data_IF_391863603929
#
_entry.id   IF_391863603929
#
_cell.length_a   1.000
_cell.length_b   1.000
_cell.length_c   1.000
_cell.angle_alpha   90.00
_cell.angle_beta   90.00
_cell.angle_gamma   90.00
#
_symmetry.space_group_name_H-M   'P 1'
#
loop_
_entity.id
_entity.type
_entity.pdbx_description
1 polymer ?
#
# COMPACT_ATOMS: atom_id res chain seq x y z
N UNK A 1 2.35 -6.89 -3.89
CA UNK A 1 0.98 -7.67 -3.11
C UNK A 1 0.67 -6.83 -2.30
N UNK A 2 -1.06 -6.52 -1.88
CA UNK A 2 -1.84 -5.71 -1.26
C UNK A 2 -2.75 -6.60 -0.47
N UNK A 3 -2.96 -6.31 0.52
CA UNK A 3 -4.45 -6.74 1.60
C UNK A 3 -4.91 -5.60 2.18
N UNK A 4 -6.43 -6.22 2.27
CA UNK A 4 -7.18 -4.75 3.29
C UNK A 4 -7.29 -5.45 4.56
N UNK A 5 -7.45 -4.86 5.60
CA UNK A 5 -7.54 -4.70 6.80
C UNK A 5 -8.25 -4.24 7.43
N UNK A 6 -9.23 -4.76 8.53
CA UNK A 6 -9.82 -3.63 9.62
C UNK A 6 -9.09 -3.70 11.15
N UNK A 7 -8.69 -2.77 11.37
CA UNK A 7 -8.20 -2.76 13.26
C UNK A 7 -8.56 -1.86 13.93
N UNK A 8 -9.17 -1.86 14.96
CA UNK A 8 -9.61 -0.96 15.52
C UNK A 8 -10.75 -0.20 15.05
N UNK A 9 -11.09 1.14 14.82
CA UNK A 9 -11.84 2.28 13.93
C UNK A 9 -11.39 2.24 12.14
N UNK A 10 -10.48 1.95 12.13
CA UNK A 10 -10.17 2.68 10.75
C UNK A 10 -9.85 1.03 10.20
N UNK A 11 -9.74 0.89 8.36
CA UNK A 11 -9.43 0.24 6.94
C UNK A 11 -8.10 0.58 6.84
N UNK A 12 -7.33 -0.56 6.35
CA UNK A 12 -5.73 -0.23 5.97
C UNK A 12 -5.70 -1.10 5.00
N UNK A 13 -4.95 -0.45 3.93
CA UNK A 13 -4.66 -0.85 2.49
C UNK A 13 -3.45 -1.16 2.86
N UNK A 14 -2.75 -2.67 3.34
CA UNK A 14 -1.54 -2.89 3.64
C UNK A 14 -0.62 -3.12 2.23
N UNK A 15 0.67 -3.06 2.40
CA UNK A 15 2.03 -3.31 1.10
C UNK A 15 2.90 -3.70 1.92
N UNK A 16 3.09 -5.18 1.41
CA UNK A 16 4.39 -6.06 2.14
C UNK A 16 5.39 -5.52 1.61
N UNK A 17 5.48 -5.04 0.32
CA UNK A 17 6.80 -4.62 -0.65
C UNK A 17 6.71 -3.12 -0.30
N UNK A 18 6.17 -2.46 0.78
CA UNK A 18 6.19 -1.39 0.28
C UNK A 18 8.10 -0.49 0.52
N UNK A 19 8.88 -1.30 0.43
CA UNK A 19 10.53 -1.12 0.34
C UNK A 19 10.12 -0.40 -1.30
N UNK A 20 9.46 -0.93 -2.13
CA UNK A 20 9.61 -1.02 -3.68
C UNK A 20 8.95 0.43 -3.42
N UNK A 21 8.31 0.51 -2.76
CA UNK A 21 7.05 2.04 -3.00
C UNK A 21 8.36 3.39 -2.98
N UNK A 22 8.09 4.16 -3.92
CA UNK A 22 8.92 5.20 -3.93
C UNK A 22 8.13 6.44 -2.86
N UNK A 23 9.65 6.62 -2.29
CA UNK A 23 9.51 7.61 -1.47
C UNK A 23 8.62 8.83 -1.65
N UNK A 24 8.10 9.27 -2.52
CA UNK A 24 7.56 10.11 -2.97
C UNK A 24 5.89 9.82 -2.06
N UNK A 25 5.80 8.40 -1.94
CA UNK A 25 4.41 7.93 -0.88
C UNK A 25 4.46 7.94 0.08
N UNK A 26 5.78 8.40 0.76
CA UNK A 26 5.96 8.30 2.25
C UNK A 26 5.07 9.22 3.39
N UNK A 27 4.24 10.59 2.38
CA UNK A 27 3.60 11.39 2.99
C UNK A 27 1.95 10.81 3.59
N UNK A 28 1.70 10.12 2.73
CA UNK A 28 0.46 9.29 2.76
C UNK A 28 0.58 7.98 3.85
N UNK A 29 1.66 7.11 3.51
CA UNK A 29 1.93 5.93 4.36
C UNK A 29 2.19 5.77 5.80
N UNK A 30 1.47 4.89 6.06
CA UNK A 30 1.35 4.67 8.21
C UNK A 30 2.37 3.30 8.21
N UNK A 31 3.81 3.73 8.73
CA UNK A 31 4.45 2.57 9.24
C UNK A 31 4.40 2.62 10.93
N UNK A 32 3.24 1.75 11.34
CA UNK A 32 3.22 1.99 12.62
C UNK A 32 4.48 0.95 13.17
N UNK A 33 5.55 1.25 13.29
CA UNK A 33 6.32 0.08 13.96
C UNK A 33 7.05 -0.95 13.04
N UNK A 34 6.38 -1.00 12.02
CA UNK A 34 6.39 -2.32 11.53
C UNK A 34 7.58 -2.02 10.19
N UNK A 35 8.76 -2.79 10.34
CA UNK A 35 9.88 -2.34 9.41
C UNK A 35 9.74 -2.56 7.28
N UNK A 36 8.65 -3.47 7.29
CA UNK A 36 8.59 -4.03 6.20
C UNK A 36 6.89 -3.86 5.37
N UNK A 37 6.06 -3.17 6.33
CA UNK A 37 4.73 -3.08 6.10
C UNK A 37 4.69 -1.45 6.13
N UNK A 38 4.22 -0.56 5.31
CA UNK A 38 3.24 0.49 5.12
C UNK A 38 1.97 0.52 4.61
N UNK A 39 1.09 1.35 5.00
CA UNK A 39 -0.29 1.19 4.81
C UNK A 39 -1.12 1.97 4.81
N UNK A 40 -1.74 2.88 3.63
CA UNK A 40 -3.20 3.56 3.50
C UNK A 40 -4.17 3.09 4.71
N UNK A 41 -4.60 4.18 5.11
CA UNK A 41 -5.57 4.27 6.48
C UNK A 41 -6.81 5.48 6.20
N UNK A 42 -8.03 4.81 6.05
CA UNK A 42 -9.60 5.38 6.00
C UNK A 42 -10.24 4.98 7.06
N UNK A 43 -10.74 6.07 7.73
CA UNK A 43 -11.92 5.70 8.85
C UNK A 43 -13.14 5.45 7.71
N UNK A 44 -13.78 6.65 7.02
CA UNK A 44 -14.53 6.63 5.94
C UNK A 44 -14.32 6.62 4.64
N UNK A 45 -15.50 6.32 3.88
CA UNK A 45 -15.05 6.36 2.45
C UNK A 45 -14.95 7.53 1.49
N UNK A 46 -15.12 8.76 2.08
CA UNK A 46 -14.66 10.35 1.71
C UNK A 46 -13.39 10.97 2.44
N UNK A 47 -12.76 9.63 3.28
CA UNK A 47 -10.85 10.04 3.69
C UNK A 47 -9.95 9.09 2.61
N UNK A 48 -11.14 8.38 1.22
CA UNK A 48 -10.11 8.11 0.51
C UNK A 48 -9.99 8.95 -0.68
N UNK A 49 -8.85 9.53 -0.91
CA UNK A 49 -8.17 9.74 -2.19
C UNK A 49 -7.79 9.04 -3.28
N UNK A 50 -8.99 9.08 -4.48
CA UNK A 50 -9.20 8.11 -5.27
C UNK A 50 -7.66 8.66 -6.12
N UNK A 51 -7.82 9.66 -6.42
CA UNK A 51 -6.07 9.18 -7.34
C UNK A 51 -4.62 9.07 -6.33
N UNK A 52 -4.63 9.35 -5.71
CA UNK A 52 -3.59 8.43 -4.55
C UNK A 52 -3.44 7.33 -4.60
N UNK A 53 -4.58 6.44 -4.20
CA UNK A 53 -4.85 5.67 -4.17
C UNK A 53 -4.91 4.44 -5.50
N UNK A 54 -5.36 4.83 -6.36
CA UNK A 54 -5.28 4.44 -7.63
C UNK A 54 -3.54 4.10 -8.05
N UNK A 55 -3.13 5.44 -7.84
CA UNK A 55 -1.71 5.81 -8.28
C UNK A 55 -0.38 5.24 -7.44
N UNK A 56 -1.08 4.81 -6.32
CA UNK A 56 -0.27 4.07 -5.40
C UNK A 56 -0.43 2.35 -5.60
N UNK A 57 -1.67 1.96 -6.05
CA UNK A 57 -2.11 0.68 -6.69
C UNK A 57 -1.16 0.27 -8.18
N UNK A 58 -1.11 0.89 -8.92
CA UNK A 58 -0.32 1.11 -9.97
C UNK A 58 0.92 0.83 -9.95
N UNK A 59 1.62 1.92 -9.00
CA UNK A 59 2.86 1.72 -8.68
C UNK A 59 3.26 0.10 -8.05
N UNK A 60 2.17 -0.30 -7.13
CA UNK A 60 2.73 -1.93 -6.69
C UNK A 60 2.64 -2.58 -7.76
N UNK A 61 1.40 -2.91 -9.02
CA UNK A 61 1.31 -3.27 -9.81
C UNK A 61 2.07 -3.63 -10.71
N UNK A 62 2.85 -2.14 -10.83
CA UNK A 62 3.89 -2.11 -12.43
C UNK A 62 5.35 -2.70 -11.51
N UNK A 63 5.64 -2.80 -9.79
CA UNK A 63 6.41 -3.42 -9.43
C UNK A 63 6.45 -5.39 -9.63
N UNK A 64 5.54 -5.67 -9.69
CA UNK A 64 5.31 -7.11 -9.84
C UNK A 64 6.22 -7.92 -11.30
N UNK A 65 6.10 -6.80 -12.49
CA UNK A 65 6.85 -7.30 -13.46
C UNK A 65 8.51 -7.48 -13.15
N UNK A 66 9.10 -7.32 -12.43
CA UNK A 66 10.38 -7.47 -11.67
C UNK A 66 10.72 -8.23 -11.06
N UNK A 67 9.66 -8.59 -10.46
CA UNK A 67 9.23 -9.63 -9.18
C UNK A 67 9.22 -11.31 -9.59
N UNK A 68 10.31 -12.39 -9.63
CA UNK A 68 10.22 -13.79 -9.29
C UNK A 68 9.18 -14.45 -9.55
N UNK A 69 8.18 -14.67 -10.57
CA UNK A 69 7.48 -15.83 -11.26
C UNK A 69 8.68 -16.00 -12.83
N UNK A 70 9.39 -17.19 -12.24
CA UNK A 70 9.31 -17.70 -13.14
C UNK A 70 8.23 -19.01 -13.79
N UNK A 71 7.70 -18.40 -14.89
CA UNK A 71 6.68 -19.64 -15.36
C UNK A 71 7.69 -20.87 -15.57
N UNK A 72 7.36 -22.32 -14.60
CA UNK A 72 7.89 -23.43 -14.48
C UNK A 72 6.98 -24.26 -15.73
#
# INVERSE_FOLDING_TARGET
MCYINKTKDYVDVGFWHSAHLSKKWDAYLVSEKRKVVKSLRYKTLDDIDDAIFISILKEVEGGKEKGFYKKG
#
